data_IF_743245315372
#
_entry.id   IF_743245315372
#
_cell.length_a   1.000
_cell.length_b   1.000
_cell.length_c   1.000
_cell.angle_alpha   90.00
_cell.angle_beta   90.00
_cell.angle_gamma   90.00
#
_symmetry.space_group_name_H-M   'P 1'
#
loop_
_entity.id
_entity.type
_entity.pdbx_description
1 polymer ?
#
# COMPACT_ATOMS: atom_id res chain seq x y z
N UNK A 1 76.37 41.82 32.59
CA UNK A 1 75.62 40.12 32.32
C UNK A 1 74.51 40.62 31.78
N UNK A 2 74.09 39.76 30.53
CA UNK A 2 72.89 40.06 29.61
C UNK A 2 71.62 39.05 30.04
N UNK A 3 70.79 39.03 30.44
CA UNK A 3 69.54 38.00 30.76
C UNK A 3 68.80 37.85 29.01
N UNK A 4 68.39 37.16 28.45
CA UNK A 4 68.21 36.81 27.71
C UNK A 4 66.90 35.97 28.01
N UNK A 5 65.72 36.64 27.43
CA UNK A 5 64.44 36.33 27.78
C UNK A 5 63.81 35.08 26.39
N UNK A 6 63.49 33.61 26.44
CA UNK A 6 63.34 33.15 25.41
C UNK A 6 61.59 33.25 25.45
N UNK A 7 61.38 33.60 24.80
CA UNK A 7 59.68 34.09 23.85
C UNK A 7 59.42 32.43 23.54
N UNK A 8 58.24 31.85 24.11
CA UNK A 8 57.54 30.41 23.39
C UNK A 8 56.74 31.06 22.24
N UNK A 9 56.22 30.87 21.35
CA UNK A 9 54.84 30.87 20.21
C UNK A 9 53.92 29.79 20.98
N UNK A 10 52.68 30.73 21.49
CA UNK A 10 51.21 29.98 21.17
C UNK A 10 50.75 29.59 20.51
N UNK A 11 51.20 28.49 19.75
CA UNK A 11 49.90 27.85 18.52
C UNK A 11 48.64 27.69 19.41
N UNK A 12 47.78 28.46 18.93
CA UNK A 12 45.97 28.44 18.58
C UNK A 12 45.71 27.46 17.89
N UNK A 13 45.71 26.23 18.35
CA UNK A 13 44.76 25.69 17.55
C UNK A 13 43.23 25.51 17.63
N UNK A 14 42.99 26.15 16.10
CA UNK A 14 41.52 26.27 15.95
C UNK A 14 41.04 24.91 15.57
N UNK A 15 40.16 24.21 16.95
CA UNK A 15 39.95 23.08 16.63
C UNK A 15 38.35 23.72 15.73
N UNK A 16 38.15 22.78 14.71
CA UNK A 16 37.01 23.28 13.63
C UNK A 16 35.51 21.84 14.67
N UNK A 17 34.91 22.24 14.76
CA UNK A 17 33.71 21.51 15.39
C UNK A 17 32.80 21.48 14.17
N UNK A 18 32.84 20.12 13.54
CA UNK A 18 31.96 19.48 12.57
C UNK A 18 30.87 19.52 13.43
N UNK A 19 29.50 20.37 13.36
CA UNK A 19 27.82 20.39 14.08
C UNK A 19 27.17 19.03 12.83
N UNK A 20 27.41 18.24 12.93
CA UNK A 20 27.15 17.09 11.94
C UNK A 20 25.25 17.25 12.28
N UNK A 21 24.69 18.15 11.58
CA UNK A 21 22.95 18.05 12.00
C UNK A 21 22.54 16.84 11.28
N UNK A 22 22.41 15.72 12.47
CA UNK A 22 21.05 14.52 11.88
C UNK A 22 19.81 15.42 11.67
N UNK A 23 19.67 15.06 10.40
CA UNK A 23 18.22 15.55 9.81
C UNK A 23 17.71 14.60 10.42
N UNK A 24 16.90 14.25 11.37
CA UNK A 24 16.09 13.21 11.48
C UNK A 24 15.32 13.45 10.13
N UNK A 25 14.75 12.72 9.29
CA UNK A 25 13.94 12.62 8.38
C UNK A 25 12.79 12.51 9.28
N UNK A 26 11.50 13.14 9.46
CA UNK A 26 10.21 12.81 10.21
C UNK A 26 9.89 12.51 9.14
N UNK A 27 8.75 11.02 9.37
CA UNK A 27 8.29 10.24 8.36
C UNK A 27 6.82 11.68 8.87
N UNK A 28 6.37 11.98 7.73
CA UNK A 28 5.46 12.54 7.44
C UNK A 28 4.15 11.28 8.03
N UNK A 29 3.46 11.61 8.94
CA UNK A 29 2.41 10.36 9.34
C UNK A 29 1.09 11.14 7.95
N UNK A 30 1.33 9.50 7.30
CA UNK A 30 0.50 9.46 6.67
C UNK A 30 -0.56 10.55 6.06
N UNK A 31 -1.06 10.80 5.56
CA UNK A 31 -2.24 11.10 4.92
C UNK A 31 -3.66 10.40 5.05
N UNK A 32 -4.53 10.29 5.97
CA UNK A 32 -5.59 9.61 5.72
C UNK A 32 -6.87 10.15 4.64
N UNK A 33 -7.11 8.73 3.94
CA UNK A 33 -7.97 9.05 2.98
C UNK A 33 -8.87 8.61 3.19
N UNK A 34 -10.25 8.93 3.05
CA UNK A 34 -11.51 7.97 3.23
C UNK A 34 -12.55 8.01 2.14
N UNK A 35 -12.91 7.15 2.13
CA UNK A 35 -14.18 7.01 1.36
C UNK A 35 -15.28 5.95 1.72
N UNK A 36 -16.35 6.03 1.78
CA UNK A 36 -17.70 4.99 1.86
C UNK A 36 -17.17 5.09 3.72
N UNK A 37 -17.23 3.80 3.74
CA UNK A 37 -17.36 3.39 5.61
C UNK A 37 -15.61 3.28 5.69
N UNK A 38 -14.52 3.74 5.07
CA UNK A 38 -13.21 2.91 5.08
C UNK A 38 -12.40 4.43 5.14
N UNK A 39 -10.98 4.07 5.83
CA UNK A 39 -9.79 5.45 5.70
C UNK A 39 -8.72 4.72 4.84
N UNK A 40 -7.92 5.18 4.16
CA UNK A 40 -6.76 4.34 3.53
C UNK A 40 -5.94 4.94 3.98
N UNK A 41 -4.67 4.71 3.96
CA UNK A 41 -3.47 5.37 4.30
C UNK A 41 -2.11 4.29 3.47
N UNK A 42 -1.45 5.14 2.77
CA UNK A 42 0.35 4.84 2.75
C UNK A 42 1.44 4.93 3.46
N UNK A 43 0.94 4.45 4.96
CA UNK A 43 1.86 5.15 5.67
C UNK A 43 2.92 3.97 5.93
N UNK A 44 3.28 2.87 5.18
CA UNK A 44 4.16 1.96 5.16
C UNK A 44 4.86 2.41 3.68
N UNK A 45 4.92 3.12 2.91
CA UNK A 45 5.73 3.73 1.96
C UNK A 45 5.72 3.06 0.91
N UNK A 46 6.62 3.31 -0.31
CA UNK A 46 7.19 2.75 -1.48
C UNK A 46 5.77 2.74 -2.28
N UNK A 47 4.38 3.59 -2.35
CA UNK A 47 3.47 4.33 -3.11
C UNK A 47 3.30 5.68 -2.46
N UNK A 48 2.10 6.03 -3.06
CA UNK A 48 1.40 7.48 -2.41
C UNK A 48 -0.04 7.24 -2.67
N UNK A 49 -0.87 7.74 -2.31
CA UNK A 49 -1.96 8.02 -2.68
C UNK A 49 -2.18 9.59 -3.35
N UNK A 50 -2.57 9.17 -4.25
CA UNK A 50 -3.39 10.54 -5.11
C UNK A 50 -5.07 11.18 -5.13
N UNK A 51 -5.79 10.10 -4.43
CA UNK A 51 -7.27 10.16 -4.38
C UNK A 51 -7.89 9.13 -4.04
N UNK A 52 -9.03 9.38 -3.42
CA UNK A 52 -9.42 8.38 -3.10
C UNK A 52 -11.34 8.71 -3.20
N UNK A 53 -12.04 7.98 -3.91
CA UNK A 53 -13.51 8.39 -3.98
C UNK A 53 -14.66 7.12 -3.87
N UNK A 54 -15.53 7.75 -4.00
CA UNK A 54 -16.64 6.30 -4.08
C UNK A 54 -17.57 5.79 -2.55
N UNK A 55 -18.14 4.88 -2.70
CA UNK A 55 -18.94 4.46 -1.88
C UNK A 55 -19.09 2.72 -1.35
N UNK A 56 -18.33 2.25 -2.26
CA UNK A 56 -17.55 0.91 -2.00
C UNK A 56 -18.99 -0.44 -2.39
N UNK A 57 -20.03 0.27 -3.37
CA UNK A 57 -20.95 -0.51 -3.84
C UNK A 57 -20.11 -0.90 -5.38
N UNK A 58 -21.25 -2.05 -5.71
CA UNK A 58 -20.78 -2.21 -7.36
C UNK A 58 -20.84 -1.30 -8.24
N UNK A 59 -22.01 -0.45 -7.93
CA UNK A 59 -22.53 0.55 -8.93
C UNK A 59 -21.45 1.91 -8.87
N UNK A 60 -20.87 2.07 -7.21
CA UNK A 60 -20.49 2.93 -7.12
C UNK A 60 -18.95 2.83 -6.35
N UNK A 61 -17.63 1.85 -6.88
CA UNK A 61 -16.99 1.55 -5.77
C UNK A 61 -15.94 2.14 -5.36
N UNK A 62 -15.32 1.65 -4.41
CA UNK A 62 -14.47 2.73 -3.87
C UNK A 62 -13.05 2.50 -4.82
N UNK A 63 -12.97 3.93 -5.57
CA UNK A 63 -11.49 4.03 -6.38
C UNK A 63 -10.30 5.40 -5.22
N UNK A 64 -9.23 3.77 -5.68
CA UNK A 64 -8.54 4.19 -4.92
C UNK A 64 -7.51 4.56 -6.12
N UNK A 65 -7.02 5.90 -5.74
CA UNK A 65 -5.58 6.32 -7.59
C UNK A 65 -4.57 6.61 -6.78
N UNK A 66 -3.43 5.69 -7.27
CA UNK A 66 -2.17 5.70 -6.49
C UNK A 66 -0.75 6.02 -7.49
N UNK A 67 0.13 6.37 -7.00
CA UNK A 67 1.71 6.44 -7.79
C UNK A 67 2.56 5.52 -6.84
N UNK A 68 3.03 4.22 -7.41
CA UNK A 68 3.99 3.67 -6.75
C UNK A 68 5.41 3.93 -7.43
N UNK A 69 6.44 4.12 -6.50
CA UNK A 69 7.79 4.76 -6.35
C UNK A 69 8.87 3.33 -5.97
N UNK A 70 8.51 1.93 -6.10
CA UNK A 70 8.88 0.91 -6.54
C UNK A 70 9.21 -0.19 -6.84
N UNK A 71 9.33 -1.03 -6.59
CA UNK A 71 9.16 -2.48 -7.26
C UNK A 71 9.11 -3.67 -6.24
N UNK A 72 9.47 -3.41 -5.25
CA UNK A 72 8.98 -3.99 -4.04
C UNK A 72 7.53 -3.77 -3.52
N UNK A 73 6.45 -5.24 -3.42
CA UNK A 73 5.74 -5.24 -2.58
C UNK A 73 5.42 -4.00 -1.33
N UNK A 74 4.19 -3.49 -1.61
CA UNK A 74 3.97 -2.27 -0.89
C UNK A 74 3.03 -2.64 0.09
N UNK A 75 2.36 -1.57 0.95
CA UNK A 75 1.02 -2.29 2.17
C UNK A 75 0.26 -0.84 2.02
N UNK A 76 -0.85 -1.05 1.58
CA UNK A 76 -2.18 -0.04 1.79
C UNK A 76 -2.68 -0.86 2.89
N UNK A 77 -3.18 0.50 4.19
CA UNK A 77 -3.61 0.16 5.43
C UNK A 77 -5.37 0.63 5.02
N UNK A 78 -5.88 -0.68 5.35
CA UNK A 78 -7.72 0.10 5.72
C UNK A 78 -8.16 -0.15 6.69
N UNK A 79 -8.31 0.79 7.23
CA UNK A 79 -9.48 1.01 7.96
C UNK A 79 -10.99 1.36 8.02
N UNK A 80 -11.98 0.28 9.03
CA UNK A 80 -13.01 0.55 9.09
C UNK A 80 -13.66 1.33 9.99
N UNK A 81 -14.15 2.64 9.56
CA UNK A 81 -15.12 3.75 10.90
C UNK A 81 -16.13 2.67 11.15
N UNK A 82 -16.05 2.40 12.35
CA UNK A 82 -16.94 1.66 13.21
C UNK A 82 -18.34 2.72 13.31
N UNK A 83 -18.66 2.74 13.16
CA UNK A 83 -20.42 3.48 13.51
C UNK A 83 -21.06 2.19 14.72
N UNK A 84 -20.46 2.50 15.58
CA UNK A 84 -21.48 2.12 17.24
C UNK A 84 -21.93 0.78 16.70
N UNK A 85 -21.52 -0.19 17.21
CA UNK A 85 -22.25 -1.90 17.10
C UNK A 85 -23.63 -1.91 18.35
N UNK A 86 -24.28 -1.29 17.85
CA UNK A 86 -25.57 -1.10 18.33
C UNK A 86 -26.54 -1.41 17.85
N UNK A 87 -26.22 -2.30 16.53
CA UNK A 87 -27.35 -3.12 16.00
C UNK A 87 -26.51 -4.50 15.66
N UNK A 88 -26.78 -5.48 16.01
CA UNK A 88 -26.50 -6.68 15.57
C UNK A 88 -26.68 -7.57 14.49
N UNK A 89 -27.74 -6.88 14.02
CA UNK A 89 -27.89 -6.99 12.54
C UNK A 89 -27.20 -6.39 11.07
N UNK A 90 -26.60 -5.09 11.78
CA UNK A 90 -25.45 -4.61 11.09
C UNK A 90 -24.17 -5.37 10.58
N UNK A 91 -23.69 -6.30 11.27
CA UNK A 91 -22.52 -6.93 11.93
C UNK A 91 -22.35 -8.22 10.86
N UNK A 92 -23.67 -8.44 9.75
CA UNK A 92 -23.45 -9.42 8.70
C UNK A 92 -22.10 -9.06 7.60
N UNK A 93 -20.87 -9.36 7.80
CA UNK A 93 -20.21 -9.61 7.07
C UNK A 93 -19.74 -7.99 6.36
N UNK A 94 -18.88 -7.55 5.53
CA UNK A 94 -18.26 -6.37 4.84
C UNK A 94 -18.27 -6.92 4.26
N UNK A 95 -19.41 -6.06 2.92
CA UNK A 95 -18.78 -6.49 1.15
C UNK A 95 -17.99 -4.94 0.65
N UNK A 96 -17.67 -4.74 -0.23
CA UNK A 96 -17.38 -3.60 -0.65
C UNK A 96 -16.46 -3.96 -2.46
N UNK A 97 -16.74 -2.94 -3.12
CA UNK A 97 -16.07 -2.89 -4.24
C UNK A 97 -15.13 -1.91 -4.33
N UNK A 98 -13.97 -2.54 -5.16
CA UNK A 98 -12.63 -1.78 -4.94
C UNK A 98 -12.08 -1.65 -6.42
N UNK A 99 -11.95 -0.50 -6.64
CA UNK A 99 -10.70 -0.32 -8.15
C UNK A 99 -9.45 0.71 -7.64
N UNK A 100 -8.86 -0.23 -7.50
CA UNK A 100 -7.41 0.34 -7.63
C UNK A 100 -6.62 1.13 -9.05
N UNK A 101 -6.33 2.46 -8.93
CA UNK A 101 -5.79 3.02 -10.26
C UNK A 101 -4.03 3.11 -10.44
N UNK A 102 -3.43 2.85 -10.91
CA UNK A 102 -2.11 2.78 -10.42
C UNK A 102 -1.06 3.57 -11.04
N UNK A 103 -0.32 4.57 -11.25
CA UNK A 103 0.43 4.64 -11.96
C UNK A 103 2.09 4.50 -11.80
N UNK A 104 2.88 3.68 -12.69
CA UNK A 104 4.28 3.33 -12.56
C UNK A 104 5.15 3.79 -13.03
N UNK A 105 5.49 4.48 -11.38
CA UNK A 105 6.48 5.97 -10.93
C UNK A 105 7.52 4.97 -11.08
N UNK A 106 7.45 3.32 -10.25
CA UNK A 106 9.05 3.15 -10.45
C UNK A 106 10.37 3.07 -11.24
N UNK A 107 10.17 3.23 -12.66
CA UNK A 107 11.41 3.47 -13.76
C UNK A 107 11.85 1.91 -14.03
N UNK A 108 10.73 0.58 -14.18
CA UNK A 108 10.69 -0.20 -14.21
C UNK A 108 9.77 -1.26 -14.82
N UNK A 109 9.41 -1.29 -15.78
CA UNK A 109 8.30 -2.18 -16.75
C UNK A 109 7.59 -3.19 -15.37
N UNK A 110 6.13 -3.23 -15.56
CA UNK A 110 5.61 -4.08 -14.90
C UNK A 110 5.10 -5.41 -15.74
N UNK A 111 5.56 -6.83 -15.20
CA UNK A 111 5.25 -7.72 -16.19
C UNK A 111 3.85 -8.46 -15.66
N UNK A 112 3.66 -8.52 -14.11
CA UNK A 112 2.59 -9.24 -13.49
C UNK A 112 2.26 -7.69 -12.50
N UNK A 113 0.66 -8.22 -12.05
CA UNK A 113 0.61 -7.06 -10.74
C UNK A 113 -0.22 -8.01 -9.52
N UNK A 114 0.30 -8.55 -7.97
CA UNK A 114 -0.30 -9.14 -7.43
C UNK A 114 -0.98 -8.40 -6.45
N UNK A 115 -2.22 -9.50 -5.90
CA UNK A 115 -2.25 -8.55 -4.27
C UNK A 115 -2.51 -9.55 -3.85
N UNK A 116 -2.79 -9.45 -2.05
CA UNK A 116 -2.43 -10.32 -1.13
C UNK A 116 -3.19 -9.46 0.01
N UNK A 117 -4.22 -10.15 0.18
CA UNK A 117 -5.07 -10.00 2.10
C UNK A 117 -4.58 -10.26 2.79
N UNK A 118 -4.45 -9.41 3.72
CA UNK A 118 -3.91 -9.54 5.67
C UNK A 118 -4.91 -9.39 6.10
N UNK A 119 -5.34 -9.98 7.45
CA UNK A 119 -5.91 -9.59 8.17
C UNK A 119 -5.26 -9.12 9.39
N UNK A 120 -3.77 -9.65 9.61
CA UNK A 120 -2.52 -9.18 10.72
C UNK A 120 -1.32 -9.03 9.27
N UNK A 121 -1.17 -8.04 9.86
CA UNK A 121 0.56 -7.44 9.07
C UNK A 121 1.25 -8.38 8.88
N UNK A 122 1.97 -8.52 7.54
CA UNK A 122 2.68 -9.81 7.32
C UNK A 122 2.28 -11.60 7.34
N UNK A 123 0.61 -11.36 7.72
CA UNK A 123 0.27 -12.81 7.35
C UNK A 123 -0.81 -12.88 6.56
N UNK A 124 -0.22 -13.80 5.82
CA UNK A 124 -1.29 -13.72 4.29
C UNK A 124 -2.73 -14.18 5.28
N UNK A 125 -4.00 -14.00 4.76
CA UNK A 125 -5.15 -14.52 4.97
C UNK A 125 -5.47 -15.16 4.69
N UNK A 126 -6.16 -16.64 4.85
CA UNK A 126 -6.61 -17.79 4.88
C UNK A 126 -8.15 -17.89 4.72
N UNK A 127 -8.79 -19.16 4.37
CA UNK A 127 -10.40 -19.29 5.02
C UNK A 127 -10.68 -19.56 6.21
N UNK A 128 -9.98 -19.33 7.19
CA UNK A 128 -10.29 -19.47 8.78
C UNK A 128 -10.21 -17.66 9.31
N UNK A 129 -9.93 -16.89 8.77
CA UNK A 129 -10.08 -15.55 9.47
C UNK A 129 -11.20 -14.93 8.44
N UNK A 130 -11.93 -15.07 7.63
CA UNK A 130 -13.13 -14.68 7.05
C UNK A 130 -12.94 -13.66 6.26
N UNK A 131 -11.60 -13.05 5.89
CA UNK A 131 -10.88 -12.11 4.93
C UNK A 131 -10.44 -12.51 3.64
N UNK A 132 -11.96 -12.05 2.95
CA UNK A 132 -11.46 -12.54 1.13
C UNK A 132 -11.50 -11.69 -0.14
N UNK A 133 -11.16 -12.31 -0.82
CA UNK A 133 -11.45 -11.52 -2.68
C UNK A 133 -12.61 -12.83 -2.42
N UNK A 134 -13.86 -11.99 -2.46
CA UNK A 134 -15.65 -12.62 -2.39
C UNK A 134 -15.67 -13.24 -3.94
N UNK A 135 -15.83 -13.61 -4.24
CA UNK A 135 -16.03 -14.18 -5.23
C UNK A 135 -17.42 -14.99 -5.92
N UNK A 136 -18.71 -14.42 -5.88
CA UNK A 136 -19.65 -14.95 -5.65
C UNK A 136 -20.19 -15.77 -7.54
N UNK A 137 -20.20 -17.02 -7.51
CA UNK A 137 -20.54 -17.48 -8.77
C UNK A 137 -20.08 -17.50 -10.09
N UNK A 138 -19.55 -16.31 -10.66
CA UNK A 138 -18.78 -15.48 -11.90
C UNK A 138 -17.67 -14.26 -11.68
N UNK A 139 -16.58 -15.37 -11.04
CA UNK A 139 -15.63 -14.94 -11.53
C UNK A 139 -15.32 -13.30 -12.29
N UNK A 140 -16.02 -14.10 -13.52
CA UNK A 140 -15.26 -13.01 -14.58
C UNK A 140 -16.10 -11.90 -14.52
N UNK A 141 -17.18 -11.94 -13.97
CA UNK A 141 -18.25 -10.32 -14.05
C UNK A 141 -17.57 -9.37 -12.66
N UNK A 142 -16.87 -10.09 -11.75
CA UNK A 142 -16.70 -9.36 -10.22
C UNK A 142 -15.45 -8.99 -10.38
N UNK A 143 -14.43 -9.65 -11.04
CA UNK A 143 -13.06 -9.15 -11.46
C UNK A 143 -12.61 -8.85 -12.67
N UNK A 144 -12.02 -7.33 -12.74
CA UNK A 144 -11.68 -6.74 -13.93
C UNK A 144 -10.50 -6.00 -13.94
N UNK A 145 -9.26 -6.10 -15.22
CA UNK A 145 -8.19 -4.84 -15.20
C UNK A 145 -8.39 -4.47 -16.83
N UNK A 146 -7.74 -3.21 -16.74
CA UNK A 146 -7.13 -2.83 -17.46
C UNK A 146 -5.42 -2.38 -17.47
N UNK A 147 -4.82 -2.85 -18.49
CA UNK A 147 -3.38 -3.13 -18.52
C UNK A 147 -2.78 -4.68 -18.22
N UNK A 148 -3.49 -5.52 -17.64
CA UNK A 148 -3.75 -6.80 -18.57
C UNK A 148 -4.70 -7.92 -18.61
N UNK A 149 -4.60 -9.06 -19.07
CA UNK A 149 -5.95 -9.74 -20.10
C UNK A 149 -5.93 -10.90 -18.96
N UNK A 150 -5.24 -11.22 -18.57
CA UNK A 150 -5.86 -12.40 -17.27
C UNK A 150 -5.36 -12.32 -16.07
N UNK A 151 -6.15 -13.12 -15.12
CA UNK A 151 -5.62 -13.32 -13.98
C UNK A 151 -5.88 -14.86 -13.13
N UNK A 152 -5.35 -14.93 -12.24
CA UNK A 152 -5.64 -16.06 -11.52
C UNK A 152 -5.46 -15.75 -9.71
N UNK A 153 -6.23 -16.66 -9.08
CA UNK A 153 -6.60 -16.33 -7.77
C UNK A 153 -6.56 -18.00 -7.08
N UNK A 154 -6.02 -18.91 -7.82
CA UNK A 154 -5.38 -20.55 -7.75
C UNK A 154 -4.23 -20.59 -6.99
N UNK A 155 -4.13 -19.40 -5.32
CA UNK A 155 -3.28 -19.48 -3.99
C UNK A 155 -3.94 -20.49 -3.13
N UNK A 156 -4.76 -21.19 -3.21
CA UNK A 156 -5.58 -21.81 -1.53
C UNK A 156 -4.44 -22.28 -1.04
N UNK A 157 -4.27 -22.21 0.28
CA UNK A 157 -5.79 -21.67 1.14
C UNK A 157 -5.16 -20.05 1.10
N UNK A 158 -4.96 -19.10 0.45
CA UNK A 158 -4.49 -17.64 0.90
C UNK A 158 -5.09 -16.93 -0.41
N UNK A 159 -5.71 -15.72 0.20
CA UNK A 159 -6.41 -15.19 -0.10
C UNK A 159 -5.81 -13.95 -1.06
N UNK A 160 -4.83 -14.57 -2.51
CA UNK A 160 -4.04 -13.95 -3.20
C UNK A 160 -4.65 -13.82 -5.13
N UNK A 161 -4.11 -12.77 -5.49
CA UNK A 161 -4.49 -12.69 -6.80
C UNK A 161 -2.97 -12.54 -7.57
N UNK A 162 -2.92 -12.84 -8.97
CA UNK A 162 -1.92 -12.41 -9.68
C UNK A 162 -3.31 -11.97 -11.25
N UNK A 163 -2.55 -10.64 -11.58
CA UNK A 163 -2.47 -10.42 -13.00
C UNK A 163 -1.86 -10.35 -13.99
N UNK A 164 -1.89 -11.36 -15.25
CA UNK A 164 -0.67 -11.10 -16.11
C UNK A 164 -1.12 -11.01 -17.26
N UNK A 165 -0.48 -11.66 -18.26
CA UNK A 165 -0.80 -11.24 -20.05
C UNK A 165 -0.97 -9.80 -20.42
N UNK A 166 0.36 -8.58 -19.85
CA UNK A 166 0.48 -7.61 -19.71
C UNK A 166 1.59 -7.03 -19.37
N UNK A 167 1.58 -5.29 -20.09
CA UNK A 167 2.79 -5.03 -18.94
C UNK A 167 2.42 -3.48 -19.15
N UNK A 168 3.13 -3.14 -18.19
CA UNK A 168 3.05 -1.34 -17.58
C UNK A 168 4.21 -0.85 -17.99
N UNK A 169 4.40 0.01 -18.68
CA UNK A 169 5.78 0.76 -18.76
C UNK A 169 5.82 2.11 -17.54
N UNK A 170 7.05 2.08 -17.88
CA UNK A 170 7.59 3.69 -16.73
C UNK A 170 6.61 4.60 -17.16
N UNK A 171 5.64 5.31 -16.18
CA UNK A 171 4.56 6.56 -16.65
C UNK A 171 3.14 6.21 -17.08
N UNK A 172 3.34 4.61 -17.58
CA UNK A 172 1.92 4.44 -17.64
C UNK A 172 1.03 3.76 -16.35
N UNK A 173 -0.13 3.71 -17.09
CA UNK A 173 -0.99 3.11 -15.91
C UNK A 173 -2.15 1.66 -16.05
N UNK A 174 -2.66 1.00 -14.76
CA UNK A 174 -2.89 0.04 -14.75
C UNK A 174 -4.39 0.01 -13.89
N UNK A 175 -5.58 -0.38 -14.28
CA UNK A 175 -6.01 -0.48 -13.10
C UNK A 175 -6.90 -1.89 -12.82
N UNK A 176 -7.34 -2.48 -11.42
CA UNK A 176 -8.09 -3.45 -11.03
C UNK A 176 -9.29 -3.45 -10.36
N UNK A 177 -10.22 -3.98 -10.65
CA UNK A 177 -11.42 -3.99 -9.80
C UNK A 177 -11.69 -5.25 -9.37
N UNK A 178 -11.79 -5.24 -7.95
CA UNK A 178 -12.39 -6.55 -7.07
C UNK A 178 -12.89 -6.48 -6.02
N UNK A 179 -14.09 -6.95 -5.31
CA UNK A 179 -14.78 -7.00 -4.44
C UNK A 179 -14.15 -7.94 -2.85
N UNK A 180 -14.44 -7.00 -1.93
CA UNK A 180 -13.58 -7.93 -0.51
C UNK A 180 -14.42 -7.46 0.35
N UNK A 181 -14.72 -9.02 0.99
CA UNK A 181 -15.61 -9.36 2.23
C UNK A 181 -14.64 -9.98 3.10
N UNK A 182 -15.47 -9.52 3.78
CA UNK A 182 -15.03 -9.66 5.65
C UNK A 182 -15.91 -10.27 6.77
N UNK A 183 -16.04 -11.58 6.87
CA UNK A 183 -17.32 -11.78 7.87
C UNK A 183 -16.79 -11.93 9.45
N UNK A 184 -15.89 -11.71 9.69
CA UNK A 184 -15.30 -11.59 10.65
C UNK A 184 -14.64 -10.19 11.19
N UNK A 185 -15.75 -8.64 11.16
CA UNK A 185 -14.88 -7.69 10.25
C UNK A 185 -14.02 -7.21 11.38
N UNK A 186 -12.43 -7.35 11.24
CA UNK A 186 -11.82 -6.10 12.37
C UNK A 186 -11.87 -4.52 11.86
N UNK A 187 -11.28 -4.12 12.68
CA UNK A 187 -11.31 -2.50 12.37
C UNK A 187 -9.80 -1.88 11.59
N UNK A 188 -8.73 -3.23 10.90
CA UNK A 188 -8.15 -2.82 10.48
C UNK A 188 -7.27 -4.52 9.74
N UNK A 189 -7.05 -3.97 8.51
CA UNK A 189 -6.79 -5.15 7.56
C UNK A 189 -5.92 -4.10 6.52
N UNK A 190 -4.47 -4.76 5.76
CA UNK A 190 -3.79 -4.57 4.75
C UNK A 190 -4.23 -5.17 3.19
N UNK A 191 -4.18 -4.41 2.63
CA UNK A 191 -3.80 -4.84 1.08
C UNK A 191 -2.52 -4.95 0.56
N UNK A 192 -1.84 -5.73 0.34
CA UNK A 192 -0.20 -6.57 -0.45
C UNK A 192 -0.35 -6.11 -1.88
N UNK A 193 0.53 -5.07 -2.47
CA UNK A 193 0.14 -4.73 -3.61
C UNK A 193 1.64 -4.57 -4.36
N UNK A 194 1.54 -5.87 -5.10
CA UNK A 194 2.70 -6.60 -5.69
C UNK A 194 3.31 -6.31 -7.40
N UNK A 195 4.05 -5.27 -7.60
CA UNK A 195 4.36 -4.92 -8.90
C UNK A 195 5.34 -6.02 -9.20
N UNK A 196 5.59 -6.68 -10.22
CA UNK A 196 6.36 -8.12 -10.85
C UNK A 196 7.03 -7.20 -11.75
N UNK A 197 8.45 -7.19 -12.15
CA UNK A 197 9.44 -6.99 -12.91
C UNK A 197 9.83 -8.46 -13.75
N UNK A 198 10.30 -8.41 -15.25
CA UNK A 198 10.63 -9.15 -15.59
C UNK A 198 11.92 -9.78 -14.84
N UNK A 199 12.15 -11.15 -15.00
CA UNK A 199 12.78 -11.83 -14.53
C UNK A 199 14.38 -11.95 -15.44
N UNK A 200 15.43 -11.31 -14.42
CA UNK A 200 16.76 -11.30 -15.28
C UNK A 200 17.07 -12.71 -15.75
#
# INVERSE_FOLDING_TARGET
>A
MRWMSLRWPLSLITGCVLFFASIAAQAESGKLWSAGRYTFSDEMGGFTIIGVSGKGTRQDPIILTEEFHSTTPTVLIIRTEQTNLKDPAEDIGILFHMRVEVTNGSGHPWVEFGFELQEQLNVPSDYGDGLSFYQPGDKKDAIDSYGYASFSDDFEPYDRMIFRDGKIDPGENASFGFPIADFTPKRTFYLVQDPRIPSS
#
